data_IF_721296974841
#
_entry.id   IF_721296974841
#
_cell.length_a   1.000
_cell.length_b   1.000
_cell.length_c   1.000
_cell.angle_alpha   90.00
_cell.angle_beta   90.00
_cell.angle_gamma   90.00
#
_symmetry.space_group_name_H-M   'P 1'
#
loop_
_entity.id
_entity.type
_entity.pdbx_description
1 polymer ?
#
# COMPACT_ATOMS: atom_id res chain seq x y z
N UNK A 1 -6.55 -17.97 0.33
CA UNK A 1 -6.37 -17.42 1.15
C UNK A 1 -6.43 -16.22 1.42
N UNK A 2 -6.73 -15.79 2.10
CA UNK A 2 -7.18 -14.14 2.22
C UNK A 2 -6.08 -13.65 2.95
N UNK A 3 -4.95 -12.54 2.36
CA UNK A 3 -4.19 -12.05 3.22
C UNK A 3 -4.12 -10.46 3.17
N UNK A 4 -4.65 -10.15 4.19
CA UNK A 4 -4.53 -8.39 4.51
C UNK A 4 -2.97 -8.13 5.34
N UNK A 5 -2.55 -7.09 4.50
CA UNK A 5 -1.02 -6.12 4.97
C UNK A 5 -1.58 -4.78 4.92
N UNK A 6 -0.47 -4.13 6.15
CA UNK A 6 -0.85 -2.82 6.50
C UNK A 6 0.43 -2.27 6.39
N UNK A 7 0.77 -1.02 5.90
CA UNK A 7 1.64 -0.30 5.52
C UNK A 7 1.50 1.21 6.61
N UNK A 8 2.59 1.42 7.70
CA UNK A 8 2.69 2.72 7.98
C UNK A 8 3.57 3.51 6.37
N UNK A 9 2.60 4.51 6.16
CA UNK A 9 3.28 5.57 5.19
C UNK A 9 3.61 7.18 5.59
N UNK A 10 4.17 7.67 4.69
CA UNK A 10 4.19 9.49 5.18
C UNK A 10 3.73 10.18 3.76
N UNK A 11 2.52 9.18 3.20
CA UNK A 11 1.60 9.84 1.88
C UNK A 11 0.82 10.51 2.40
N UNK A 12 0.91 12.23 2.43
CA UNK A 12 -0.37 12.72 3.05
C UNK A 12 -1.00 13.56 1.91
N UNK A 13 -0.46 13.47 0.43
CA UNK A 13 -1.33 14.12 -0.76
C UNK A 13 -2.04 13.27 -1.00
N UNK A 14 -3.85 13.47 -1.47
CA UNK A 14 -4.49 12.63 -1.66
C UNK A 14 -4.26 12.21 -3.83
N UNK A 15 -3.88 12.94 -4.10
CA UNK A 15 -3.59 12.43 -5.57
C UNK A 15 -2.30 11.74 -5.81
N UNK A 16 -1.07 11.79 -4.95
CA UNK A 16 -0.32 11.00 -4.92
C UNK A 16 -0.58 9.42 -4.48
N UNK A 17 -1.69 9.90 -3.48
CA UNK A 17 -2.41 8.51 -2.78
C UNK A 17 -2.84 7.40 -4.05
N UNK A 18 -4.10 8.62 -4.68
CA UNK A 18 -4.64 8.12 -5.92
C UNK A 18 -3.45 7.36 -7.00
N UNK A 19 -2.61 7.90 -7.16
CA UNK A 19 -1.64 7.65 -8.08
C UNK A 19 -1.10 6.52 -7.82
N UNK A 20 -0.55 6.16 -6.68
CA UNK A 20 -0.01 4.99 -5.57
C UNK A 20 -1.22 3.90 -5.85
N UNK A 21 -2.10 4.16 -5.22
CA UNK A 21 -3.21 3.22 -5.55
C UNK A 21 -3.55 2.59 -7.70
N UNK A 22 -3.38 3.32 -7.76
CA UNK A 22 -3.88 2.97 -9.16
C UNK A 22 -2.08 2.21 -10.14
N UNK A 23 -0.90 2.30 -9.52
CA UNK A 23 -0.03 1.50 -9.60
C UNK A 23 -0.25 0.39 -9.07
N UNK A 24 -0.13 0.40 -8.18
CA UNK A 24 -0.13 -0.98 -7.72
C UNK A 24 -1.39 -1.66 -7.55
N UNK A 25 -2.72 -1.20 -8.42
CA UNK A 25 -3.92 -2.19 -9.08
C UNK A 25 -3.43 -2.54 -10.27
N UNK A 26 -2.60 -1.88 -11.08
CA UNK A 26 -2.55 -2.10 -12.38
C UNK A 26 -1.16 -3.61 -12.30
N UNK A 27 -0.33 -3.58 -11.39
CA UNK A 27 0.99 -4.51 -10.76
C UNK A 27 0.31 -5.79 -10.08
N UNK A 28 -0.75 -5.26 -9.54
CA UNK A 28 -1.29 -6.77 -8.51
C UNK A 28 -2.78 -6.22 -9.13
N UNK A 29 -2.72 -6.50 -9.80
CA UNK A 29 -4.78 -7.22 -10.11
C UNK A 29 -5.72 -7.88 -9.09
N UNK A 30 -5.12 -8.93 -8.89
CA UNK A 30 -5.47 -9.93 -7.59
C UNK A 30 -5.81 -9.21 -6.12
N UNK A 31 -5.26 -8.17 -6.27
CA UNK A 31 -5.50 -7.11 -4.91
C UNK A 31 -6.30 -5.81 -4.97
N UNK A 32 -6.87 -5.67 -3.57
CA UNK A 32 -7.63 -4.73 -2.85
C UNK A 32 -6.89 -4.12 -2.39
N UNK A 33 -6.49 -2.37 -2.90
CA UNK A 33 -5.48 -1.67 -2.17
C UNK A 33 -6.44 -0.28 -2.04
N UNK A 34 -6.24 0.26 -0.83
CA UNK A 34 -6.92 1.27 -0.16
C UNK A 34 -5.96 2.02 0.53
N UNK A 35 -5.77 3.36 0.45
CA UNK A 35 -5.45 4.33 1.44
C UNK A 35 -6.13 5.13 2.34
N UNK A 36 -5.69 5.12 3.77
CA UNK A 36 -6.43 5.49 4.88
C UNK A 36 -5.67 6.60 5.11
N UNK A 37 -5.93 8.04 4.46
CA UNK A 37 -5.14 9.21 4.89
C UNK A 37 -6.06 10.07 6.03
N UNK A 38 -6.92 9.40 6.64
CA UNK A 38 -7.79 10.17 7.38
C UNK A 38 -6.83 9.54 8.94
N UNK A 39 -6.14 8.61 8.73
CA UNK A 39 -5.33 7.69 10.03
C UNK A 39 -4.00 8.37 10.09
N UNK A 40 -4.15 8.65 11.65
CA UNK A 40 -2.14 9.11 11.75
C UNK A 40 -1.38 9.00 11.55
N UNK A 41 -1.22 7.63 10.84
CA UNK A 41 -0.41 6.94 10.21
C UNK A 41 -0.04 6.84 8.97
N UNK A 42 -1.33 7.08 8.30
CA UNK A 42 -1.41 7.18 6.65
C UNK A 42 -1.13 6.18 5.85
N UNK A 43 -2.23 5.40 6.56
CA UNK A 43 -2.30 3.45 6.16
C UNK A 43 -2.04 3.09 4.68
N UNK A 44 -1.60 2.66 4.10
CA UNK A 44 -1.73 1.57 2.67
C UNK A 44 -1.98 0.23 3.10
N UNK A 45 -3.36 0.01 2.65
CA UNK A 45 -4.12 -1.08 3.12
C UNK A 45 -4.01 -2.04 1.77
N UNK A 46 -3.39 -3.16 1.26
CA UNK A 46 -3.05 -3.99 0.60
C UNK A 46 -4.19 -5.74 1.23
N UNK A 47 -4.74 -6.03 0.24
CA UNK A 47 -5.50 -7.22 0.46
C UNK A 47 -5.53 -7.96 -1.15
N UNK A 48 -4.75 -9.34 -0.35
CA UNK A 48 -4.35 -10.09 -1.48
C UNK A 48 -5.51 -11.59 -1.15
N UNK A 49 -6.58 -11.99 -2.34
CA UNK A 49 -7.34 -13.12 -2.60
C UNK A 49 -6.91 -14.37 -2.60
N UNK A 50 -5.19 -14.50 -3.41
CA UNK A 50 -4.85 -15.35 -3.32
C UNK A 50 -3.19 -15.91 -2.90
N UNK A 51 -3.36 -14.93 -1.93
CA UNK A 51 -2.05 -15.71 -1.13
C UNK A 51 -1.00 -14.44 -0.68
N UNK A 52 0.20 -14.22 -0.92
CA UNK A 52 1.18 -13.65 -0.46
C UNK A 52 1.11 -12.66 -1.03
N UNK A 53 1.77 -11.39 -0.57
CA UNK A 53 2.11 -10.49 -0.74
C UNK A 53 3.46 -9.79 -0.55
N UNK A 54 4.14 -9.10 -1.49
CA UNK A 54 5.53 -8.76 -1.45
C UNK A 54 6.11 -7.08 -0.97
N UNK A 55 6.33 -7.70 0.12
CA UNK A 55 6.10 -6.33 1.32
C UNK A 55 7.53 -5.70 1.08
N UNK A 56 8.72 -5.83 0.27
CA UNK A 56 9.53 -5.34 0.21
C UNK A 56 9.44 -4.62 -1.52
N UNK A 57 8.81 -5.44 -2.11
CA UNK A 57 8.48 -4.78 -3.69
C UNK A 57 7.29 -3.43 -3.30
N UNK A 58 6.57 -3.64 -2.64
CA UNK A 58 5.63 -2.79 -2.51
C UNK A 58 6.52 -1.17 -1.68
N UNK A 59 7.22 -2.02 -0.75
CA UNK A 59 7.78 -0.70 -0.16
C UNK A 59 8.85 0.08 -1.40
N UNK A 60 9.47 -0.64 -2.24
CA UNK A 60 10.45 0.00 -3.41
C UNK A 60 9.58 0.67 -4.22
N UNK A 61 8.24 0.46 -4.36
CA UNK A 61 7.35 1.02 -5.71
C UNK A 61 7.27 2.39 -4.56
N UNK A 62 6.54 2.38 -3.70
CA UNK A 62 6.19 3.86 -2.53
C UNK A 62 7.40 4.21 -2.50
N UNK A 63 8.61 4.17 -2.65
CA UNK A 63 9.94 4.99 -2.47
C UNK A 63 10.22 5.40 -3.54
N UNK A 64 10.08 4.68 -5.08
CA UNK A 64 10.08 5.83 -5.95
C UNK A 64 9.17 7.19 -6.38
N UNK A 65 8.22 6.81 -5.45
CA UNK A 65 7.49 8.31 -5.48
C UNK A 65 7.87 9.31 -4.58
N UNK A 66 8.89 8.90 -3.92
CA UNK A 66 9.77 9.86 -2.59
C UNK A 66 8.67 9.68 -1.21
N UNK A 67 8.32 8.71 -1.18
CA UNK A 67 7.51 8.44 0.46
C UNK A 67 8.25 7.14 0.87
N UNK A 68 7.89 7.34 2.05
CA UNK A 68 8.34 6.13 3.27
C UNK A 68 7.09 5.25 3.37
N UNK A 69 7.61 3.80 3.74
CA UNK A 69 6.84 2.67 3.57
C UNK A 69 6.66 1.75 4.82
N UNK A 70 6.19 1.40 5.61
CA UNK A 70 7.15 -0.30 6.78
C UNK A 70 5.75 -0.59 6.76
N UNK A 71 5.89 -2.21 6.96
CA UNK A 71 4.77 -3.38 7.62
C UNK A 71 4.35 -2.32 8.74
N UNK A 72 2.98 -2.50 8.99
CA UNK A 72 2.71 -2.77 10.27
C UNK A 72 2.32 -4.12 10.95
N UNK A 73 2.78 -4.58 12.08
CA UNK A 73 2.37 -5.60 12.48
C UNK A 73 1.78 -5.15 13.86
N UNK A 74 0.83 -6.11 14.28
CA UNK A 74 0.10 -5.97 15.34
C UNK A 74 1.04 -6.77 16.52
#
# INVERSE_FOLDING_TARGET
>A
MKIVQIFKTDVRDRLVARHIVLFLQQTYTHCRINFDLDDCDRILRVESQQGKIEETEIQLLIAKYGHYCEPLQD
#
